data_IF_464265089498
#
_entry.id   IF_464265089498
#
_cell.length_a   1.000
_cell.length_b   1.000
_cell.length_c   1.000
_cell.angle_alpha   90.00
_cell.angle_beta   90.00
_cell.angle_gamma   90.00
#
_symmetry.space_group_name_H-M   'P 1'
#
loop_
_entity.id
_entity.type
_entity.pdbx_description
1 polymer ?
#
# COMPACT_ATOMS: atom_id res chain seq x y z
N UNK A 1 -18.19 -4.11 -7.68
CA UNK A 1 -19.01 -3.09 -9.08
C UNK A 1 -20.34 -3.81 -9.11
N UNK A 2 -21.55 -2.93 -9.18
CA UNK A 2 -22.74 -3.66 -9.36
C UNK A 2 -22.53 -4.02 -10.65
N UNK A 3 -23.56 -5.05 -11.41
CA UNK A 3 -23.41 -5.71 -12.23
C UNK A 3 -24.30 -5.04 -13.64
N UNK A 4 -25.18 -4.27 -13.10
CA UNK A 4 -25.87 -3.59 -13.79
C UNK A 4 -25.28 -2.31 -14.33
N UNK A 5 -24.20 -1.78 -13.91
CA UNK A 5 -23.28 -0.87 -14.04
C UNK A 5 -22.86 -1.04 -14.96
N UNK A 6 -21.91 -2.54 -14.70
CA UNK A 6 -21.00 -3.38 -15.57
C UNK A 6 -21.50 -3.37 -17.20
N UNK A 7 -23.29 -4.24 -17.12
CA UNK A 7 -23.66 -3.67 -18.68
C UNK A 7 -23.74 -2.94 -18.70
N UNK A 8 -24.02 -1.71 -18.65
CA UNK A 8 -24.84 -0.66 -18.87
C UNK A 8 -23.32 0.03 -20.15
N UNK A 9 -22.31 0.00 -19.40
CA UNK A 9 -20.68 1.03 -19.30
C UNK A 9 -20.75 -0.03 -20.69
N UNK A 10 -20.40 -1.58 -20.74
CA UNK A 10 -19.77 -2.18 -21.97
C UNK A 10 -20.91 -1.91 -23.18
N UNK A 11 -22.13 -2.03 -22.76
CA UNK A 11 -22.59 -1.61 -23.81
C UNK A 11 -22.71 -0.43 -24.42
N UNK A 12 -22.17 0.60 -23.62
CA UNK A 12 -21.91 1.90 -24.42
C UNK A 12 -20.41 1.93 -25.43
N UNK A 13 -19.91 1.03 -25.07
CA UNK A 13 -18.41 0.84 -25.74
C UNK A 13 -17.30 0.98 -24.55
N UNK A 14 -17.67 1.08 -23.48
CA UNK A 14 -16.27 0.94 -22.40
C UNK A 14 -15.77 -0.84 -21.97
N UNK A 15 -14.70 -0.82 -21.78
CA UNK A 15 -13.94 -2.05 -21.16
C UNK A 15 -14.18 -1.87 -20.14
N UNK A 16 -14.37 -3.24 -19.72
CA UNK A 16 -14.61 -3.43 -18.08
C UNK A 16 -13.21 -4.46 -17.81
N UNK A 17 -12.07 -4.17 -17.14
CA UNK A 17 -11.01 -4.85 -17.12
C UNK A 17 -10.42 -5.12 -15.91
N UNK A 18 -9.80 -5.56 -15.27
CA UNK A 18 -8.75 -5.81 -14.35
C UNK A 18 -7.63 -5.00 -14.76
N UNK A 19 -6.55 -4.44 -13.26
CA UNK A 19 -5.97 -3.26 -13.29
C UNK A 19 -4.30 -3.96 -13.96
N UNK A 20 -4.06 -5.15 -13.90
CA UNK A 20 -3.16 -6.09 -14.60
C UNK A 20 -3.19 -5.93 -15.74
N UNK A 21 -4.79 -6.24 -16.70
CA UNK A 21 -4.87 -6.06 -17.77
C UNK A 21 -4.88 -4.99 -18.42
N UNK A 22 -5.45 -4.17 -17.83
CA UNK A 22 -5.14 -2.82 -18.40
C UNK A 22 -3.57 -1.43 -18.55
N UNK A 23 -3.10 -2.43 -17.20
CA UNK A 23 -1.49 -1.80 -17.63
C UNK A 23 -0.20 -2.84 -18.31
N UNK A 24 -1.26 -4.33 -18.60
CA UNK A 24 0.25 -5.45 -19.18
C UNK A 24 1.18 -5.62 -17.63
N UNK A 25 0.34 -6.12 -16.66
CA UNK A 25 1.40 -6.08 -15.66
C UNK A 25 1.65 -7.77 -15.39
N UNK A 26 2.57 -8.29 -15.60
CA UNK A 26 3.00 -9.74 -15.08
C UNK A 26 2.64 -9.77 -13.60
N UNK A 27 1.99 -11.70 -13.39
CA UNK A 27 1.90 -11.90 -12.32
C UNK A 27 2.24 -11.37 -10.80
N UNK A 28 3.97 -11.16 -11.03
CA UNK A 28 4.76 -10.94 -10.60
C UNK A 28 4.73 -9.45 -10.16
N UNK A 29 4.90 -8.50 -10.40
CA UNK A 29 4.39 -7.36 -10.61
C UNK A 29 3.17 -6.62 -10.22
N UNK A 30 1.99 -7.21 -10.65
CA UNK A 30 0.84 -7.14 -9.48
C UNK A 30 1.30 -7.45 -7.98
N UNK A 31 1.39 -8.34 -7.43
CA UNK A 31 1.87 -8.71 -6.40
C UNK A 31 2.68 -7.73 -5.97
N UNK A 32 3.70 -7.17 -6.46
CA UNK A 32 4.52 -5.98 -5.70
C UNK A 32 3.36 -5.40 -5.82
N UNK A 33 3.09 -4.68 -6.40
CA UNK A 33 1.79 -3.90 -5.83
C UNK A 33 0.88 -4.00 -5.07
N UNK A 34 0.32 -4.84 -4.85
CA UNK A 34 -0.12 -5.21 -4.13
C UNK A 34 0.32 -5.03 -2.64
N UNK A 35 1.42 -5.74 -2.33
CA UNK A 35 2.35 -5.83 -1.11
C UNK A 35 2.84 -4.50 -0.88
N UNK A 36 2.81 -3.62 -1.93
CA UNK A 36 3.18 -1.73 -1.65
C UNK A 36 1.78 -1.27 -1.03
N UNK A 37 0.52 -1.55 -1.53
CA UNK A 37 -0.80 -1.25 -1.34
C UNK A 37 -0.54 -1.62 0.42
N UNK A 38 -0.84 -3.20 0.53
CA UNK A 38 -1.24 -3.34 1.91
C UNK A 38 -0.16 -2.71 2.44
N UNK A 39 1.12 -2.85 2.74
CA UNK A 39 1.92 -2.03 3.71
C UNK A 39 1.49 -0.64 3.86
N UNK A 40 1.19 -0.01 2.85
CA UNK A 40 1.26 1.27 3.26
C UNK A 40 -0.57 1.04 4.02
N UNK A 41 -0.77 1.15 4.10
CA UNK A 41 -2.48 0.64 4.71
C UNK A 41 -1.80 0.45 5.98
N UNK A 42 -1.51 -0.45 6.07
CA UNK A 42 -1.16 -1.10 7.52
C UNK A 42 0.00 0.01 8.16
N UNK A 43 1.29 -0.03 7.78
CA UNK A 43 1.84 1.96 8.18
C UNK A 43 0.63 2.38 9.14
N UNK A 44 0.17 3.18 7.91
CA UNK A 44 -0.86 4.33 8.30
C UNK A 44 -1.79 3.94 9.30
N UNK A 45 -2.12 2.48 9.53
CA UNK A 45 -3.04 2.18 10.78
C UNK A 45 -2.22 1.93 12.00
N UNK A 46 -0.77 1.29 11.73
CA UNK A 46 0.15 1.37 12.79
C UNK A 46 0.31 2.65 13.63
N UNK A 47 0.52 3.62 12.63
CA UNK A 47 1.09 5.21 13.41
C UNK A 47 -0.60 5.49 13.95
N UNK A 48 -1.48 5.68 13.15
CA UNK A 48 -2.87 5.87 14.25
C UNK A 48 -3.08 5.24 15.37
N UNK A 49 -2.83 3.94 15.49
CA UNK A 49 -3.11 3.39 16.92
C UNK A 49 -2.10 3.34 18.07
N UNK A 50 -0.74 4.20 17.37
CA UNK A 50 0.26 4.80 18.59
C UNK A 50 -0.41 6.31 18.55
N UNK A 51 -1.46 6.84 18.07
CA UNK A 51 -1.77 8.55 18.21
C UNK A 51 -0.43 9.25 18.33
N UNK A 52 -0.06 8.64 16.95
CA UNK A 52 1.14 9.29 16.44
C UNK A 52 1.43 9.97 15.25
N UNK A 53 1.77 11.62 14.95
CA UNK A 53 1.72 12.85 13.54
C UNK A 53 2.61 11.91 12.74
N UNK A 54 2.90 12.10 11.43
CA UNK A 54 3.59 11.66 10.69
C UNK A 54 4.91 12.52 11.08
N UNK A 55 5.47 13.50 11.71
CA UNK A 55 6.45 14.38 11.78
C UNK A 55 6.88 13.57 13.17
N UNK A 56 6.14 12.89 14.36
CA UNK A 56 6.78 12.16 15.05
C UNK A 56 7.33 10.53 15.02
N UNK A 57 6.07 10.12 13.97
CA UNK A 57 6.38 8.68 13.04
C UNK A 57 7.93 8.74 12.56
N UNK A 58 8.17 9.93 12.01
CA UNK A 58 9.45 10.29 11.02
C UNK A 58 10.45 10.29 11.97
N UNK A 59 10.35 10.20 13.19
CA UNK A 59 11.85 10.78 14.37
C UNK A 59 11.91 9.25 14.67
N UNK A 60 10.84 8.61 14.75
CA UNK A 60 10.78 7.31 15.46
C UNK A 60 11.11 6.35 14.44
N UNK A 61 11.22 6.50 13.41
CA UNK A 61 11.72 5.63 11.77
C UNK A 61 13.24 6.13 11.79
N UNK A 62 13.53 7.17 12.24
CA UNK A 62 14.94 8.10 11.90
C UNK A 62 14.88 8.91 10.65
N UNK A 63 14.28 8.89 10.24
CA UNK A 63 13.85 9.70 8.71
C UNK A 63 13.13 11.10 8.25
N UNK A 64 12.77 11.60 7.93
CA UNK A 64 12.40 13.31 7.22
C UNK A 64 10.99 12.73 7.05
N UNK A 65 10.11 13.60 7.75
CA UNK A 65 8.77 13.37 8.36
C UNK A 65 7.73 13.63 6.07
N UNK A 66 8.66 14.13 4.91
CA UNK A 66 8.29 14.05 3.58
C UNK A 66 8.90 12.16 3.13
N UNK A 67 9.90 11.78 3.40
CA UNK A 67 10.29 10.29 2.99
C UNK A 67 8.71 9.59 3.72
N UNK A 68 8.65 9.56 5.55
CA UNK A 68 7.92 9.25 5.95
C UNK A 68 6.15 8.90 5.01
N UNK A 69 5.83 10.49 4.80
CA UNK A 69 4.59 10.42 4.12
C UNK A 69 4.43 9.72 2.92
N UNK A 70 6.06 9.42 1.96
CA UNK A 70 6.20 9.37 0.72
C UNK A 70 5.55 7.64 1.02
N UNK A 71 6.23 7.05 2.09
CA UNK A 71 6.24 5.33 2.67
C UNK A 71 4.36 5.05 3.06
N UNK A 72 3.73 6.08 3.38
CA UNK A 72 2.56 5.90 3.78
C UNK A 72 1.48 5.87 2.50
N UNK A 73 2.08 6.56 1.48
CA UNK A 73 1.38 6.83 0.17
C UNK A 73 1.72 6.18 -0.81
N UNK A 74 3.05 4.62 -0.33
CA UNK A 74 3.70 3.56 -1.53
C UNK A 74 4.27 4.34 -2.66
N UNK A 75 4.95 5.51 -2.76
CA UNK A 75 5.45 6.21 -3.61
C UNK A 75 6.06 5.62 -4.64
N UNK A 76 5.92 6.08 -6.25
CA UNK A 76 6.83 5.22 -6.58
C UNK A 76 8.16 5.00 -6.60
N UNK A 77 9.05 6.07 -5.88
CA UNK A 77 10.16 6.47 -4.77
C UNK A 77 10.61 5.56 -3.84
N UNK A 78 10.01 4.80 -3.67
CA UNK A 78 10.05 4.04 -1.91
C UNK A 78 9.72 2.60 -1.89
N UNK A 79 10.98 1.48 -1.80
CA UNK A 79 11.25 -0.08 -1.64
C UNK A 79 10.78 -0.64 -1.06
N UNK A 80 10.12 -1.88 -1.57
CA UNK A 80 9.56 -2.52 -0.15
C UNK A 80 10.36 -3.16 1.25
N UNK A 81 11.39 -2.67 0.98
CA UNK A 81 12.72 -3.07 1.91
C UNK A 81 12.30 -1.47 2.88
N UNK A 82 12.58 -0.49 2.45
CA UNK A 82 12.16 0.78 3.07
C UNK A 82 10.98 0.77 4.11
N UNK A 83 9.19 0.54 3.42
CA UNK A 83 8.62 0.13 4.47
C UNK A 83 8.33 -0.89 5.29
N UNK A 84 8.69 -2.32 5.27
CA UNK A 84 9.02 -3.17 5.98
C UNK A 84 9.98 -2.72 7.21
N UNK A 85 10.81 -2.05 7.04
CA UNK A 85 12.02 -1.04 7.85
C UNK A 85 10.71 -0.69 8.97
N UNK A 86 10.35 0.52 8.00
CA UNK A 86 9.64 1.64 9.01
C UNK A 86 8.51 1.12 9.54
N UNK A 87 7.78 0.19 9.51
CA UNK A 87 7.00 -0.58 9.87
C UNK A 87 7.54 -1.45 11.06
N UNK A 88 8.62 -2.01 11.48
CA UNK A 88 9.30 -2.92 12.04
C UNK A 88 10.04 -1.20 13.23
N UNK A 89 10.63 -0.19 12.50
CA UNK A 89 10.16 0.89 13.48
C UNK A 89 9.18 1.36 14.79
N UNK A 90 8.18 1.18 13.78
CA UNK A 90 6.91 1.87 14.76
C UNK A 90 6.50 0.57 15.85
N UNK A 91 6.93 -0.35 15.92
CA UNK A 91 6.84 -1.80 17.22
C UNK A 91 6.10 -2.33 16.49
N UNK A 92 5.91 -2.59 14.66
CA UNK A 92 5.32 -3.88 14.03
C UNK A 92 6.07 -5.50 14.44
N UNK A 93 5.63 -6.13 14.40
CA UNK A 93 6.17 -7.49 14.56
C UNK A 93 6.27 -8.36 13.07
N UNK A 94 7.37 -9.54 13.07
CA UNK A 94 7.28 -10.67 11.75
C UNK A 94 5.34 -11.15 11.74
N UNK A 95 5.02 -11.34 12.67
CA UNK A 95 3.61 -11.79 12.18
C UNK A 95 2.37 -10.98 11.56
N UNK A 96 2.70 -9.60 12.41
CA UNK A 96 1.43 -8.40 11.60
C UNK A 96 2.99 -8.28 10.47
N UNK A 97 3.88 -8.35 10.10
CA UNK A 97 4.28 -8.47 8.64
C UNK A 97 3.69 -9.13 7.53
N UNK A 98 3.64 -10.92 7.73
CA UNK A 98 3.18 -11.92 7.29
C UNK A 98 1.57 -11.52 7.01
N UNK A 99 0.49 -11.24 8.25
CA UNK A 99 -0.68 -11.17 7.81
C UNK A 99 -1.17 -10.27 6.79
N UNK A 100 -0.13 -8.62 7.12
CA UNK A 100 -0.22 -8.09 6.18
C UNK A 100 0.14 -8.26 4.40
N UNK A 101 1.04 -9.05 4.15
CA UNK A 101 1.43 -9.62 2.84
C UNK A 101 0.73 -11.03 2.29
N UNK A 102 -0.17 -11.62 3.19
CA UNK A 102 -0.98 -12.75 3.28
C UNK A 102 -2.25 -12.81 2.84
N UNK A 103 -2.84 -11.20 2.85
CA UNK A 103 -4.11 -10.79 2.36
C UNK A 103 -4.25 -9.86 0.80
#
# INVERSE_FOLDING_TARGET
MDKLKKERLQKKGWKVGDVDEFLGLSPAEMAIVEMKVALAKALVAKRKALGETQVSAAIIAKTSQSRYAKVEHADSSVSLELMIKMFFALGATKKELLKTLSA
#
